data_IF_282727532028
#
_entry.id   IF_282727532028
#
_cell.length_a   1.000
_cell.length_b   1.000
_cell.length_c   1.000
_cell.angle_alpha   90.00
_cell.angle_beta   90.00
_cell.angle_gamma   90.00
#
_symmetry.space_group_name_H-M   'P 1'
#
loop_
_entity.id
_entity.type
_entity.pdbx_description
1 polymer ?
#
# COMPACT_ATOMS: atom_id res chain seq x y z
N UNK A 1 -15.49 -35.64 9.50
CA UNK A 1 -15.45 -35.16 10.92
C UNK A 1 -13.88 -35.08 10.99
N UNK A 2 -13.84 -33.12 10.86
CA UNK A 2 -13.79 -32.35 11.34
C UNK A 2 -12.36 -31.98 12.68
N UNK A 3 -11.05 -31.90 11.68
CA UNK A 3 -10.53 -30.82 12.70
C UNK A 3 -10.73 -29.37 12.26
N UNK A 4 -11.82 -29.11 13.34
CA UNK A 4 -12.05 -27.61 13.31
C UNK A 4 -11.20 -26.70 13.29
N UNK A 5 -11.16 -25.81 12.64
CA UNK A 5 -11.07 -24.43 13.52
C UNK A 5 -9.47 -24.42 14.84
N UNK A 6 -8.72 -24.49 13.85
CA UNK A 6 -7.52 -23.09 14.13
C UNK A 6 -7.41 -22.20 14.00
N UNK A 7 -8.17 -21.35 15.21
CA UNK A 7 -8.37 -20.13 15.05
C UNK A 7 -8.33 -18.98 14.27
N UNK A 8 -8.89 -17.96 13.79
CA UNK A 8 -8.95 -17.04 13.34
C UNK A 8 -8.65 -15.77 14.38
N UNK A 9 -7.44 -16.01 15.52
CA UNK A 9 -7.67 -15.02 16.53
C UNK A 9 -6.04 -14.40 15.82
N UNK A 10 -6.25 -13.40 14.94
CA UNK A 10 -5.21 -12.74 14.67
C UNK A 10 -5.62 -11.65 15.53
N UNK A 11 -5.14 -11.72 16.60
CA UNK A 11 -5.04 -10.74 18.30
C UNK A 11 -5.62 -9.80 17.38
N UNK A 12 -5.98 -8.82 17.62
CA UNK A 12 -6.20 -7.29 17.70
C UNK A 12 -4.83 -7.24 18.71
N UNK A 13 -3.59 -7.06 17.32
CA UNK A 13 -2.46 -6.77 17.96
C UNK A 13 -2.48 -4.97 18.16
N UNK A 14 -2.53 -4.65 19.96
CA UNK A 14 -2.78 -3.22 20.53
C UNK A 14 -1.85 -2.24 19.51
N UNK A 15 -2.93 -1.43 18.81
CA UNK A 15 -2.41 -0.96 18.00
C UNK A 15 -1.00 0.22 18.27
N UNK A 16 0.01 -0.29 17.90
CA UNK A 16 1.48 0.48 18.29
C UNK A 16 0.82 1.93 18.43
N UNK A 17 0.99 2.18 19.31
CA UNK A 17 0.86 4.11 19.23
C UNK A 17 2.15 4.63 18.08
N UNK A 18 2.97 4.46 18.11
CA UNK A 18 4.18 5.04 16.98
C UNK A 18 4.01 4.54 15.60
N UNK A 19 3.11 3.42 15.32
CA UNK A 19 2.56 3.45 14.04
C UNK A 19 0.87 3.79 13.95
N UNK A 20 0.88 4.66 14.78
CA UNK A 20 -0.37 5.65 14.56
C UNK A 20 -0.42 6.52 13.33
N UNK A 21 -1.27 5.82 12.12
CA UNK A 21 -1.54 6.97 11.15
C UNK A 21 -0.67 6.44 9.94
N UNK A 22 0.10 5.50 10.39
CA UNK A 22 1.13 4.55 9.22
C UNK A 22 0.73 4.56 7.85
N UNK A 23 -0.60 3.99 7.62
CA UNK A 23 -1.32 3.51 6.76
C UNK A 23 -1.56 5.15 5.79
N UNK A 24 -2.16 6.38 6.40
CA UNK A 24 -2.52 7.63 5.88
C UNK A 24 -1.14 8.04 5.43
N UNK A 25 0.06 8.03 6.27
CA UNK A 25 1.21 8.45 5.75
C UNK A 25 1.86 7.35 4.65
N UNK A 26 1.89 6.11 4.06
CA UNK A 26 1.90 5.62 3.64
C UNK A 26 1.11 5.90 2.08
N UNK A 27 0.09 6.07 1.83
CA UNK A 27 -1.00 6.54 0.91
C UNK A 27 -0.58 7.98 0.77
N UNK A 28 -0.18 8.69 1.60
CA UNK A 28 0.07 10.35 1.22
C UNK A 28 0.86 10.06 0.29
N UNK A 29 2.55 9.28 0.83
CA UNK A 29 3.53 9.31 0.09
C UNK A 29 3.63 9.01 -1.17
N UNK A 30 2.81 7.80 -1.60
CA UNK A 30 2.59 7.51 -2.72
C UNK A 30 1.70 8.33 -3.35
N UNK A 31 0.73 9.05 -3.49
CA UNK A 31 0.27 9.87 -3.86
C UNK A 31 1.32 10.89 -4.56
N UNK A 32 2.06 11.85 -3.64
CA UNK A 32 3.09 12.78 -3.62
C UNK A 32 4.34 12.12 -4.74
N UNK A 33 4.70 10.90 -4.75
CA UNK A 33 5.33 10.25 -5.78
C UNK A 33 4.85 10.28 -7.01
N UNK A 34 3.49 9.66 -7.19
CA UNK A 34 2.76 9.77 -8.65
C UNK A 34 2.56 11.27 -9.34
N UNK A 35 2.45 12.66 -8.47
CA UNK A 35 2.43 13.39 -8.76
C UNK A 35 3.71 13.96 -8.87
N UNK A 36 4.84 13.88 -8.55
CA UNK A 36 6.44 14.42 -8.58
C UNK A 36 6.48 13.67 -10.30
N UNK A 37 6.49 12.25 -10.42
CA UNK A 37 6.56 11.31 -11.65
C UNK A 37 5.96 12.38 -12.70
N UNK A 38 4.72 12.53 -12.17
CA UNK A 38 3.92 13.04 -13.93
C UNK A 38 4.77 14.22 -13.72
N UNK A 39 4.94 15.69 -13.16
CA UNK A 39 5.59 16.73 -13.12
C UNK A 39 6.96 16.83 -13.98
N UNK A 40 7.36 15.75 -14.00
CA UNK A 40 8.75 15.40 -14.25
C UNK A 40 8.94 14.99 -15.89
N UNK A 41 7.44 14.12 -16.05
CA UNK A 41 7.32 13.40 -17.14
C UNK A 41 7.78 11.92 -17.11
N UNK A 42 7.54 11.16 -15.44
CA UNK A 42 8.16 9.97 -15.43
C UNK A 42 6.92 9.25 -15.16
N UNK A 43 7.64 7.66 -14.92
CA UNK A 43 6.64 6.99 -14.52
C UNK A 43 7.27 6.49 -13.35
N UNK A 44 6.32 5.63 -12.24
CA UNK A 44 6.89 5.02 -11.38
C UNK A 44 6.85 3.82 -11.11
N UNK A 45 7.59 3.32 -10.20
CA UNK A 45 7.92 1.71 -10.56
C UNK A 45 6.98 1.16 -8.89
N UNK A 46 5.98 0.61 -9.63
CA UNK A 46 5.21 -0.30 -9.02
C UNK A 46 5.18 -1.64 -8.72
N UNK A 47 5.19 -2.52 -7.66
CA UNK A 47 4.50 -3.70 -8.01
C UNK A 47 3.08 -4.14 -8.37
N UNK A 48 2.92 -5.05 -9.19
CA UNK A 48 1.61 -5.71 -9.78
C UNK A 48 1.45 -6.50 -9.99
N UNK A 49 0.57 -7.50 -9.28
CA UNK A 49 0.22 -8.75 -9.99
C UNK A 49 1.85 -9.78 -9.66
N UNK A 50 2.93 -9.26 -8.38
CA UNK A 50 4.07 -9.71 -8.09
C UNK A 50 5.09 -9.44 -9.24
N UNK A 51 5.06 -8.27 -10.38
CA UNK A 51 5.84 -8.06 -11.22
C UNK A 51 5.98 -6.48 -10.69
N UNK A 52 7.50 -5.76 -10.97
CA UNK A 52 7.69 -4.94 -11.32
C UNK A 52 7.47 -4.51 -12.27
N UNK A 53 6.26 -3.34 -12.51
CA UNK A 53 6.07 -2.44 -13.88
C UNK A 53 6.38 -0.40 -13.33
N UNK A 54 6.87 0.07 -14.47
CA UNK A 54 6.89 0.94 -14.68
C UNK A 54 5.10 1.83 -14.90
N UNK A 55 4.62 2.51 -13.87
CA UNK A 55 3.22 3.10 -14.24
C UNK A 55 2.95 4.64 -14.12
N UNK A 56 2.98 5.01 -15.87
CA UNK A 56 2.75 6.25 -16.25
C UNK A 56 1.25 7.17 -16.28
N UNK A 57 0.03 5.87 -15.94
CA UNK A 57 -1.16 6.44 -15.71
C UNK A 57 -1.18 7.86 -15.24
N UNK A 58 -1.87 8.58 -15.71
CA UNK A 58 -2.62 9.91 -15.35
C UNK A 58 -3.29 9.52 -14.49
N UNK A 59 -3.31 9.36 -13.23
CA UNK A 59 -4.22 9.32 -12.51
C UNK A 59 -5.35 9.68 -12.82
N UNK A 60 -6.51 9.34 -12.56
CA UNK A 60 -8.17 9.55 -13.36
C UNK A 60 -8.51 10.30 -11.71
N UNK A 61 -8.58 11.34 -11.91
CA UNK A 61 -9.39 12.02 -10.34
C UNK A 61 -10.38 11.23 -9.98
#
# INVERSE_FOLDING_TARGET
MSNEEKDNDVKKANPDPDMGGVEAALIRAGKLARKRARQAGMGVIVMRDGKIVEDFSKGKE
#
